data_IF_070511024652
#
_entry.id   IF_070511024652
#
_cell.length_a   1.000
_cell.length_b   1.000
_cell.length_c   1.000
_cell.angle_alpha   90.00
_cell.angle_beta   90.00
_cell.angle_gamma   90.00
#
_symmetry.space_group_name_H-M   'P 1'
#
loop_
_entity.id
_entity.type
_entity.pdbx_description
1 polymer ?
#
# COMPACT_ATOMS: atom_id res chain seq x y z
N UNK A 1 26.69 -13.31 1.52
CA UNK A 1 27.53 -11.80 1.85
C UNK A 1 27.51 -10.74 0.65
N UNK A 2 27.08 -9.94 1.31
CA UNK A 2 26.48 -8.36 0.88
C UNK A 2 27.50 -7.85 0.19
N UNK A 3 27.64 -7.03 -1.03
CA UNK A 3 28.97 -6.91 -1.00
C UNK A 3 28.83 -5.60 -0.66
N UNK A 4 29.57 -3.88 0.11
CA UNK A 4 29.20 -3.34 0.07
C UNK A 4 29.53 -2.20 -0.77
N UNK A 5 28.42 -2.04 -1.54
CA UNK A 5 29.05 -1.36 -2.88
C UNK A 5 28.97 0.54 -2.73
N UNK A 6 29.09 0.91 -1.33
CA UNK A 6 29.07 2.08 -0.99
C UNK A 6 27.67 2.84 -1.10
N UNK A 7 26.61 2.15 -1.43
CA UNK A 7 25.04 2.18 -1.26
C UNK A 7 24.82 2.08 -0.03
N UNK A 8 23.45 3.17 0.69
CA UNK A 8 22.63 2.74 1.88
C UNK A 8 21.60 2.56 1.27
N UNK A 9 21.20 1.50 2.02
CA UNK A 9 19.72 1.43 1.17
C UNK A 9 18.55 1.87 1.75
N UNK A 10 17.56 2.20 0.88
CA UNK A 10 16.90 2.82 1.47
C UNK A 10 15.12 2.19 1.27
N UNK A 11 14.33 2.70 2.34
CA UNK A 11 12.93 2.24 2.42
C UNK A 11 11.65 3.39 3.33
N UNK A 12 11.11 2.70 3.25
CA UNK A 12 9.90 3.92 4.03
C UNK A 12 9.39 2.87 4.71
N UNK A 13 8.82 3.27 5.83
CA UNK A 13 8.19 2.94 7.44
C UNK A 13 6.89 2.06 7.32
N UNK A 14 6.19 1.83 6.23
CA UNK A 14 4.76 1.05 6.31
C UNK A 14 4.04 2.18 5.11
N UNK A 15 2.66 2.22 5.76
CA UNK A 15 1.79 2.77 5.19
C UNK A 15 1.78 3.74 4.04
N UNK A 16 1.52 3.71 3.47
CA UNK A 16 1.42 5.07 2.07
C UNK A 16 -0.03 5.81 1.87
N UNK A 17 -0.40 6.49 1.15
CA UNK A 17 -1.01 7.55 0.67
C UNK A 17 -2.36 6.18 0.18
N UNK A 18 -3.45 6.35 0.62
CA UNK A 18 -4.80 5.41 0.10
C UNK A 18 -5.68 6.66 -1.40
N UNK A 19 -5.76 5.76 -2.32
CA UNK A 19 -6.36 6.83 -3.38
C UNK A 19 -7.82 6.92 -2.99
N UNK A 20 -8.80 8.34 -3.22
CA UNK A 20 -10.53 8.19 -2.40
C UNK A 20 -11.00 7.62 -2.84
N UNK A 21 -11.27 6.10 -3.53
CA UNK A 21 -12.13 5.04 -3.55
C UNK A 21 -12.02 4.02 -2.99
N UNK A 22 -10.37 3.71 -2.20
CA UNK A 22 -10.23 2.99 -1.23
C UNK A 22 -10.28 3.38 0.45
N UNK A 23 -10.16 4.41 0.28
CA UNK A 23 -10.86 5.25 1.34
C UNK A 23 -12.09 5.32 1.62
N UNK A 24 -13.10 5.48 0.83
CA UNK A 24 -14.22 5.17 0.92
C UNK A 24 -14.90 3.98 1.34
N UNK A 25 -14.25 2.80 0.55
CA UNK A 25 -14.80 1.52 0.86
C UNK A 25 -14.14 1.02 2.73
N UNK A 26 -13.01 1.39 2.91
CA UNK A 26 -12.65 1.62 4.32
C UNK A 26 -13.25 1.89 5.01
N UNK A 27 -14.14 3.47 5.05
CA UNK A 27 -14.77 3.75 6.07
C UNK A 27 -16.49 3.30 6.17
N UNK A 28 -16.49 2.36 4.91
CA UNK A 28 -18.19 1.78 4.79
C UNK A 28 -17.43 0.38 5.99
N UNK A 29 -16.56 -0.17 5.45
CA UNK A 29 -16.03 -1.51 6.34
C UNK A 29 -15.80 -1.33 7.95
N UNK A 30 -15.26 -0.02 8.18
CA UNK A 30 -15.27 0.64 9.53
C UNK A 30 -16.83 0.92 9.92
N UNK A 31 -17.23 1.59 9.56
CA UNK A 31 -19.27 1.77 9.78
C UNK A 31 -19.78 0.15 9.98
N UNK A 32 -19.25 -0.92 8.98
CA UNK A 32 -20.32 -1.90 9.34
C UNK A 32 -20.87 -2.00 8.42
N UNK A 33 -20.69 -1.56 7.32
CA UNK A 33 -21.41 -1.53 6.16
C UNK A 33 -21.11 -2.73 5.17
N UNK A 34 -22.17 -3.31 4.35
CA UNK A 34 -21.85 -3.81 3.42
C UNK A 34 -20.92 -3.60 2.13
N UNK A 35 -19.56 -3.90 2.14
CA UNK A 35 -18.78 -3.49 0.89
C UNK A 35 -19.13 -4.94 -0.19
N UNK A 36 -18.96 -4.84 -1.59
CA UNK A 36 -19.19 -6.09 -1.94
C UNK A 36 -17.39 -6.41 -2.19
N UNK A 37 -17.45 -7.63 -1.94
CA UNK A 37 -15.84 -7.92 -2.24
C UNK A 37 -14.95 -8.21 -3.27
N UNK A 38 -15.50 -7.81 -4.37
CA UNK A 38 -15.52 -7.67 -5.48
C UNK A 38 -15.03 -6.31 -6.02
N UNK A 39 -15.69 -5.99 -5.42
CA UNK A 39 -15.16 -4.11 -5.46
C UNK A 39 -13.94 -3.89 -4.60
N UNK A 40 -14.23 -4.41 -3.02
CA UNK A 40 -13.03 -4.34 -2.04
C UNK A 40 -11.71 -4.87 -2.84
N UNK A 41 -11.87 -6.30 -3.13
CA UNK A 41 -10.49 -6.84 -3.85
C UNK A 41 -9.91 -6.18 -5.04
N UNK A 42 -10.43 -5.76 -6.28
CA UNK A 42 -9.83 -4.83 -6.91
C UNK A 42 -9.78 -3.51 -6.83
N UNK A 43 -10.42 -2.70 -6.19
CA UNK A 43 -10.10 -1.52 -5.28
C UNK A 43 -8.46 -1.67 -4.72
N UNK A 44 -8.38 -2.44 -3.54
CA UNK A 44 -7.00 -2.47 -3.11
C UNK A 44 -6.29 -3.27 -4.14
N UNK A 45 -6.39 -3.77 -4.59
CA UNK A 45 -5.34 -4.47 -5.97
C UNK A 45 -4.88 -3.54 -6.88
N UNK A 46 -5.35 -2.77 -7.17
CA UNK A 46 -4.87 -1.23 -8.11
C UNK A 46 -4.25 -0.58 -6.78
N UNK A 47 -4.56 0.07 -5.80
CA UNK A 47 -3.92 0.75 -5.08
C UNK A 47 -2.89 0.36 -4.64
N UNK A 48 -2.57 -0.77 -4.28
CA UNK A 48 -1.33 -1.60 -4.04
C UNK A 48 -0.57 -1.90 -5.26
N UNK A 49 -1.02 -1.87 -6.33
CA UNK A 49 -0.30 -2.24 -7.53
C UNK A 49 0.85 -0.25 -7.97
N UNK A 50 -0.47 0.50 -7.89
CA UNK A 50 -0.17 2.01 -7.77
C UNK A 50 0.97 2.52 -7.19
N UNK A 51 0.72 1.90 -5.87
CA UNK A 51 1.82 2.22 -4.96
C UNK A 51 3.13 1.75 -4.52
N UNK A 52 3.50 0.39 -5.23
CA UNK A 52 4.04 -0.15 -5.46
C UNK A 52 5.19 0.24 -6.94
N UNK A 53 4.55 0.41 -7.76
CA UNK A 53 4.83 0.84 -9.28
C UNK A 53 6.27 2.87 -8.77
N UNK A 54 5.22 3.13 -8.06
CA UNK A 54 5.61 4.76 -7.81
C UNK A 54 6.54 4.31 -6.69
N UNK A 55 6.99 3.28 -5.63
CA UNK A 55 8.56 3.03 -5.11
C UNK A 55 9.34 2.62 -6.20
N UNK A 56 9.17 1.63 -7.08
CA UNK A 56 9.76 1.33 -7.87
C UNK A 56 10.65 2.75 -8.84
N UNK A 57 9.50 3.40 -9.28
CA UNK A 57 10.28 4.44 -10.02
C UNK A 57 11.00 5.62 -9.05
N UNK A 58 10.89 5.29 -7.99
CA UNK A 58 11.45 6.54 -6.50
C UNK A 58 12.42 5.59 -6.58
N UNK A 59 13.03 3.89 -7.00
CA UNK A 59 14.06 3.79 -6.67
C UNK A 59 14.76 3.16 -5.34
N UNK A 60 13.48 2.88 -4.73
CA UNK A 60 13.03 2.77 -3.19
C UNK A 60 14.55 0.86 -3.19
N UNK A 61 15.15 0.87 -2.40
CA UNK A 61 15.62 -0.67 -2.53
C UNK A 61 14.90 -1.76 -1.93
N UNK A 62 14.16 -1.55 -0.80
CA UNK A 62 13.53 -2.24 0.13
C UNK A 62 11.83 -1.65 -0.25
N UNK A 63 10.99 -2.30 -0.67
CA UNK A 63 9.53 -1.66 -0.95
C UNK A 63 7.99 -2.78 -0.10
N UNK A 64 7.26 -2.04 -0.13
CA UNK A 64 6.12 -2.74 0.45
C UNK A 64 5.00 -2.62 0.05
N UNK A 65 3.99 -3.23 0.59
CA UNK A 65 2.42 -2.71 -0.23
C UNK A 65 1.76 -1.32 0.63
N UNK A 66 2.35 -0.60 0.86
CA UNK A 66 2.09 0.76 1.52
C UNK A 66 0.78 0.32 2.65
N UNK A 67 0.43 -0.61 2.75
CA UNK A 67 -0.79 -1.12 3.86
C UNK A 67 -2.04 -0.36 3.40
N UNK A 68 -2.14 -0.66 2.46
CA UNK A 68 -3.53 -0.04 1.30
C UNK A 68 -4.57 -0.72 1.66
N UNK A 69 -4.62 -1.98 2.27
CA UNK A 69 -6.04 -2.91 2.59
C UNK A 69 -6.06 -2.77 4.59
N UNK A 70 -5.57 -1.89 5.32
CA UNK A 70 -5.32 -1.36 6.47
C UNK A 70 -5.98 -0.07 6.77
N UNK A 71 -6.77 -0.37 7.90
CA UNK A 71 -7.76 0.81 8.28
C UNK A 71 -6.49 1.49 9.35
N UNK A 72 -6.37 0.51 10.49
CA UNK A 72 -5.00 0.35 11.59
C UNK A 72 -4.28 -0.59 11.44
N UNK A 73 -3.46 0.20 12.67
CA UNK A 73 -1.83 -1.04 12.40
C UNK A 73 -1.83 -2.04 13.91
N UNK A 74 -2.99 -2.34 14.45
CA UNK A 74 -3.07 -3.06 15.55
C UNK A 74 -3.45 -4.28 15.54
#
# INVERSE_FOLDING_TARGET
MTTNDGHIPTTHIGSLPRPPELLDLLTRRQDGEAVDPDEWDETVAEATRDVVDRQVETGLDAINNGEQSRVSFN
#
